data_IF_872691962702
#
_entry.id   IF_872691962702
#
_cell.length_a   1.000
_cell.length_b   1.000
_cell.length_c   1.000
_cell.angle_alpha   90.00
_cell.angle_beta   90.00
_cell.angle_gamma   90.00
#
_symmetry.space_group_name_H-M   'P 1'
#
loop_
_entity.id
_entity.type
_entity.pdbx_description
1 polymer ?
#
# COMPACT_ATOMS: atom_id res chain seq x y z
N UNK A 1 35.45 61.61 63.11
CA UNK A 1 35.28 61.31 62.05
C UNK A 1 34.87 60.92 61.30
N UNK A 2 34.62 61.20 59.74
CA UNK A 2 33.04 61.25 59.11
C UNK A 2 33.38 59.44 58.41
N UNK A 3 31.97 58.94 58.16
CA UNK A 3 31.87 57.98 57.37
C UNK A 3 30.48 58.39 56.01
N UNK A 4 30.77 58.17 55.02
CA UNK A 4 30.31 57.93 53.59
C UNK A 4 28.99 57.77 53.57
N UNK A 5 27.92 58.52 53.18
CA UNK A 5 26.83 58.50 52.32
C UNK A 5 26.98 57.40 51.09
N UNK A 6 25.94 56.17 51.13
CA UNK A 6 25.63 55.68 49.75
C UNK A 6 24.46 56.08 49.41
N UNK A 7 23.88 56.80 48.11
CA UNK A 7 22.32 56.82 47.79
C UNK A 7 22.56 55.57 46.64
N UNK A 8 21.48 54.99 46.96
CA UNK A 8 21.18 53.57 45.31
C UNK A 8 20.11 54.67 44.86
N UNK A 9 20.76 55.29 43.92
CA UNK A 9 19.72 55.43 42.75
C UNK A 9 19.33 54.24 41.54
N UNK A 10 18.02 53.89 41.73
CA UNK A 10 17.49 53.47 41.01
C UNK A 10 17.34 53.27 39.45
N UNK A 11 17.97 53.26 38.40
CA UNK A 11 17.72 53.07 36.82
C UNK A 11 17.06 52.21 36.50
N UNK A 12 15.72 51.76 36.38
CA UNK A 12 15.58 50.91 35.32
C UNK A 12 15.05 51.57 33.91
N UNK A 13 16.33 50.50 33.28
CA UNK A 13 16.20 50.67 31.52
C UNK A 13 14.77 50.53 31.00
N UNK A 14 14.21 51.32 30.03
CA UNK A 14 13.50 50.78 29.27
C UNK A 14 14.16 50.44 27.91
N UNK A 15 13.81 49.28 27.78
CA UNK A 15 14.24 48.67 26.56
C UNK A 15 13.50 49.01 25.01
N UNK A 16 13.94 49.71 24.85
CA UNK A 16 13.05 49.70 23.51
C UNK A 16 13.33 48.58 22.44
N UNK A 17 12.05 47.75 22.31
CA UNK A 17 11.95 46.88 20.99
C UNK A 17 12.33 47.65 19.80
N UNK A 18 13.01 47.07 19.18
CA UNK A 18 13.60 47.43 17.40
C UNK A 18 12.00 47.15 16.85
N UNK A 19 12.31 48.08 15.46
CA UNK A 19 10.79 47.68 14.41
C UNK A 19 11.39 46.13 13.84
N UNK A 20 12.19 45.89 13.47
CA UNK A 20 12.69 44.96 12.68
C UNK A 20 12.28 43.66 12.57
N UNK A 21 11.55 43.20 13.78
CA UNK A 21 11.05 41.69 14.29
C UNK A 21 9.84 41.44 13.45
N UNK A 22 9.04 42.71 13.39
CA UNK A 22 7.55 42.65 12.15
C UNK A 22 7.70 41.71 11.09
N UNK A 23 8.65 42.46 10.08
CA UNK A 23 8.59 42.05 9.01
C UNK A 23 9.04 40.50 8.19
N UNK A 24 10.03 39.68 9.22
CA UNK A 24 10.15 38.64 9.75
C UNK A 24 8.91 37.44 9.48
N UNK A 25 8.18 37.94 10.23
CA UNK A 25 6.71 37.43 10.65
C UNK A 25 5.89 37.07 9.51
N UNK A 26 5.95 38.08 8.67
CA UNK A 26 4.43 38.15 7.51
C UNK A 26 5.20 37.55 6.24
N UNK A 27 6.65 36.96 6.65
CA UNK A 27 6.45 35.97 5.29
C UNK A 27 6.41 34.51 5.41
N UNK A 28 6.95 34.52 6.45
CA UNK A 28 6.56 32.82 7.02
C UNK A 28 5.21 32.49 7.10
N UNK A 29 3.84 33.72 7.42
CA UNK A 29 2.21 33.31 7.55
C UNK A 29 1.90 32.82 5.70
N UNK A 30 2.70 33.67 4.90
CA UNK A 30 2.42 33.41 3.35
C UNK A 30 2.65 32.50 3.03
N UNK A 31 4.32 31.51 3.28
CA UNK A 31 4.53 30.31 2.90
C UNK A 31 3.58 29.59 3.30
N UNK A 32 3.14 29.07 4.80
CA UNK A 32 2.20 28.41 5.37
C UNK A 32 0.68 28.46 4.18
N UNK A 33 0.63 29.49 3.92
CA UNK A 33 -1.07 29.35 3.18
C UNK A 33 -1.05 29.08 1.50
N UNK A 34 -0.03 29.11 1.07
CA UNK A 34 -0.34 28.53 -0.18
C UNK A 34 -0.04 26.73 -0.41
N UNK A 35 -0.02 26.18 0.96
CA UNK A 35 0.23 24.46 1.04
C UNK A 35 -1.31 24.26 1.15
N UNK A 36 -2.06 24.94 1.68
CA UNK A 36 -3.37 24.32 1.97
C UNK A 36 -4.24 24.99 0.42
N UNK A 37 -4.32 25.26 -0.86
CA UNK A 37 -4.91 25.30 -1.92
C UNK A 37 -4.22 24.40 -2.90
N UNK A 38 -3.46 23.94 -3.10
CA UNK A 38 -3.28 22.82 -3.81
C UNK A 38 -3.89 21.42 -3.83
N UNK A 39 -5.52 21.94 -4.12
CA UNK A 39 -6.53 20.76 -4.22
C UNK A 39 -5.94 20.28 -6.14
N UNK A 40 -4.65 19.70 -5.63
CA UNK A 40 -3.84 18.66 -6.83
C UNK A 40 -4.66 17.59 -6.56
N UNK A 41 -5.94 17.40 -7.45
CA UNK A 41 -5.98 15.97 -7.88
C UNK A 41 -5.17 15.23 -8.30
N UNK A 42 -3.65 14.89 -8.08
CA UNK A 42 -2.43 14.08 -8.67
C UNK A 42 -2.40 12.99 -7.83
N UNK A 43 -3.50 11.80 -7.74
CA UNK A 43 -3.41 11.12 -6.84
C UNK A 43 -4.65 9.97 -7.29
N UNK A 44 -4.42 10.19 -8.76
CA UNK A 44 -5.36 8.57 -9.34
C UNK A 44 -4.74 7.73 -8.79
N UNK A 45 -5.77 6.65 -8.54
CA UNK A 45 -5.20 5.32 -8.03
C UNK A 45 -3.85 4.60 -8.57
N UNK A 46 -3.96 4.71 -9.60
CA UNK A 46 -2.54 4.18 -10.55
C UNK A 46 -3.21 2.95 -11.09
N UNK A 47 -4.14 2.52 -10.39
CA UNK A 47 -5.07 1.04 -11.21
C UNK A 47 -5.74 1.28 -11.69
N UNK A 48 -5.64 0.43 -13.26
CA UNK A 48 -6.81 0.59 -14.05
C UNK A 48 -8.19 0.20 -13.67
N UNK A 49 -9.34 0.44 -14.23
CA UNK A 49 -10.40 0.45 -14.16
C UNK A 49 -10.96 -0.95 -14.85
N UNK A 50 -10.10 -1.78 -14.97
CA UNK A 50 -9.90 -3.27 -15.58
C UNK A 50 -8.72 -3.79 -16.26
N UNK A 51 -8.71 -4.90 -16.01
CA UNK A 51 -7.94 -5.97 -17.07
C UNK A 51 -7.94 -7.50 -17.55
N UNK A 52 -7.17 -7.86 -18.03
CA UNK A 52 -7.80 -8.84 -18.65
C UNK A 52 -7.00 -9.90 -17.99
N UNK A 53 -7.60 -11.01 -17.49
CA UNK A 53 -7.03 -11.89 -16.46
C UNK A 53 -7.21 -13.59 -17.35
N UNK A 54 -6.14 -14.45 -17.23
CA UNK A 54 -6.30 -15.81 -17.58
C UNK A 54 -6.98 -16.65 -16.37
N UNK A 55 -7.57 -16.93 -17.37
CA UNK A 55 -8.69 -18.56 -16.75
C UNK A 55 -7.97 -19.67 -17.15
N UNK A 56 -8.11 -20.89 -16.46
CA UNK A 56 -7.34 -21.90 -16.38
C UNK A 56 -7.27 -22.86 -17.62
N UNK A 57 -8.54 -22.39 -18.67
CA UNK A 57 -9.05 -22.80 -20.00
C UNK A 57 -8.05 -22.19 -21.04
N UNK A 58 -6.99 -21.52 -20.32
CA UNK A 58 -6.81 -20.22 -20.95
C UNK A 58 -6.82 -19.10 -22.06
N UNK A 59 -8.49 -18.88 -21.46
CA UNK A 59 -9.27 -17.91 -21.90
C UNK A 59 -9.22 -16.87 -21.21
N UNK A 60 -9.50 -15.57 -21.45
CA UNK A 60 -9.51 -14.33 -21.02
C UNK A 60 -10.97 -14.00 -20.78
N UNK A 61 -10.62 -13.44 -19.76
CA UNK A 61 -12.04 -12.57 -19.59
C UNK A 61 -11.66 -10.97 -18.92
N UNK A 62 -12.22 -10.01 -19.12
CA UNK A 62 -12.57 -8.83 -18.51
C UNK A 62 -12.79 -8.23 -16.94
N UNK A 63 -11.84 -8.17 -16.08
CA UNK A 63 -12.46 -8.52 -15.11
C UNK A 63 -12.28 -6.56 -14.76
N UNK A 64 -12.95 -6.17 -13.67
CA UNK A 64 -13.17 -4.55 -13.41
C UNK A 64 -12.42 -4.42 -12.17
N UNK A 65 -12.19 -3.27 -11.77
CA UNK A 65 -11.43 -3.22 -10.28
C UNK A 65 -12.57 -3.39 -9.34
N UNK A 66 -12.05 -4.39 -8.57
CA UNK A 66 -12.60 -4.48 -7.09
C UNK A 66 -13.44 -6.12 -7.48
N UNK A 67 -13.68 -6.76 -8.37
CA UNK A 67 -14.68 -7.80 -8.72
C UNK A 67 -13.68 -8.75 -8.49
N UNK A 68 -14.10 -10.08 -8.39
CA UNK A 68 -13.37 -11.36 -8.19
C UNK A 68 -14.07 -12.68 -8.68
N UNK A 69 -13.59 -13.55 -8.56
CA UNK A 69 -14.66 -15.16 -8.80
C UNK A 69 -15.30 -15.05 -7.74
N UNK A 70 -16.97 -15.32 -8.03
CA UNK A 70 -18.06 -14.89 -7.62
C UNK A 70 -18.23 -16.24 -6.40
N UNK A 71 -17.76 -17.76 -6.75
CA UNK A 71 -17.47 -18.55 -5.77
C UNK A 71 -16.52 -18.30 -4.62
N UNK A 72 -16.38 -17.16 -4.69
CA UNK A 72 -15.28 -16.93 -3.55
C UNK A 72 -15.50 -15.57 -3.01
N UNK A 73 -16.56 -15.54 -3.05
CA UNK A 73 -17.44 -14.20 -2.50
C UNK A 73 -17.62 -14.29 -1.07
N UNK A 74 -17.32 -13.50 0.00
CA UNK A 74 -17.43 -13.30 1.20
C UNK A 74 -17.16 -14.55 1.68
N UNK A 75 -15.55 -15.17 1.24
CA UNK A 75 -14.46 -15.78 1.95
C UNK A 75 -13.53 -15.51 2.51
N UNK A 76 -12.72 -16.44 3.61
CA UNK A 76 -11.08 -16.20 3.72
C UNK A 76 -10.42 -18.01 3.40
N UNK A 77 -9.40 -17.52 2.87
CA UNK A 77 -8.32 -18.77 2.45
C UNK A 77 -7.02 -18.80 3.07
N UNK A 78 -6.93 -19.79 3.50
CA UNK A 78 -4.82 -19.89 3.63
C UNK A 78 -4.40 -20.84 2.29
N UNK A 79 -3.67 -20.23 1.68
CA UNK A 79 -2.95 -20.01 0.25
C UNK A 79 -1.40 -21.03 0.97
N UNK A 80 -1.47 -22.02 0.85
CA UNK A 80 0.15 -22.96 1.25
C UNK A 80 0.57 -23.59 -0.50
N UNK A 81 2.24 -23.32 -0.15
CA UNK A 81 2.55 -23.79 -1.26
C UNK A 81 2.98 -25.48 -1.59
N UNK A 82 2.52 -26.31 -2.12
CA UNK A 82 2.15 -28.08 -2.17
C UNK A 82 3.21 -28.61 -2.64
N UNK A 83 4.62 -28.17 -2.86
CA UNK A 83 5.94 -28.29 -2.67
C UNK A 83 6.29 -28.91 -1.22
N UNK A 84 5.93 -27.98 -0.08
CA UNK A 84 6.63 -28.14 1.42
C UNK A 84 5.47 -27.83 2.27
N UNK A 85 4.20 -27.52 1.80
CA UNK A 85 3.29 -26.95 2.57
C UNK A 85 3.39 -25.82 3.82
N UNK A 86 4.35 -24.65 3.24
CA UNK A 86 4.41 -23.54 4.00
C UNK A 86 3.14 -22.74 3.38
N UNK A 87 2.45 -22.29 4.57
CA UNK A 87 1.68 -21.02 4.79
C UNK A 87 2.91 -19.58 4.03
N UNK A 88 2.17 -19.47 2.48
CA UNK A 88 2.42 -18.16 2.13
C UNK A 88 1.65 -16.74 2.07
N UNK A 89 -0.18 -16.96 2.69
CA UNK A 89 -0.62 -15.97 2.93
C UNK A 89 -1.50 -16.42 3.28
N UNK A 90 -2.76 -15.51 3.59
CA UNK A 90 -4.27 -15.51 4.00
C UNK A 90 -4.60 -14.63 2.99
N UNK A 91 -5.82 -14.92 2.23
CA UNK A 91 -6.60 -13.90 1.33
C UNK A 91 -8.38 -13.85 2.05
N UNK A 92 -8.66 -13.12 2.62
CA UNK A 92 -9.71 -12.11 2.71
C UNK A 92 -10.70 -12.03 1.03
N UNK A 93 -11.86 -12.60 0.49
CA UNK A 93 -12.41 -12.09 -0.74
C UNK A 93 -13.74 -10.98 0.04
N UNK A 94 -14.31 -10.16 -0.67
CA UNK A 94 -15.00 -9.40 -0.42
C UNK A 94 -16.60 -9.87 -1.08
N UNK A 95 -17.78 -9.07 -0.98
CA UNK A 95 -19.03 -9.47 -1.60
C UNK A 95 -19.21 -9.85 -2.68
N UNK A 96 -18.19 -9.00 -3.81
CA UNK A 96 -18.24 -8.93 -4.90
C UNK A 96 -16.85 -10.31 -5.58
N UNK A 97 -16.40 -11.03 -4.50
CA UNK A 97 -15.54 -11.54 -4.91
C UNK A 97 -13.65 -11.32 -5.15
N UNK A 98 -13.57 -10.10 -5.32
CA UNK A 98 -12.66 -9.40 -5.19
C UNK A 98 -11.79 -9.39 -3.59
N UNK A 99 -10.21 -9.73 -3.82
CA UNK A 99 -9.53 -9.37 -2.81
C UNK A 99 -9.46 -8.51 -2.10
N UNK A 100 -9.78 -8.21 -0.71
CA UNK A 100 -10.47 -7.40 -0.07
C UNK A 100 -8.89 -7.33 0.89
N UNK A 101 -8.79 -8.20 1.61
CA UNK A 101 -7.16 -8.20 2.04
C UNK A 101 -6.20 -9.28 1.85
N UNK A 102 -5.08 -9.22 1.90
CA UNK A 102 -3.96 -10.36 1.71
C UNK A 102 -2.82 -10.32 3.10
N UNK A 103 -3.20 -10.85 4.09
CA UNK A 103 -2.57 -11.03 5.63
C UNK A 103 -1.67 -12.12 5.39
N UNK A 104 -1.43 -12.02 6.51
CA UNK A 104 0.02 -13.04 6.56
C UNK A 104 1.14 -13.30 5.88
N UNK A 105 1.64 -12.20 4.94
CA UNK A 105 2.20 -11.87 3.29
C UNK A 105 3.69 -12.35 3.67
N UNK A 106 3.92 -13.78 2.82
CA UNK A 106 5.00 -13.95 2.90
C UNK A 106 5.57 -14.39 1.87
N UNK A 107 4.90 -13.93 0.73
CA UNK A 107 4.89 -13.93 -0.79
C UNK A 107 5.42 -12.16 -1.57
N UNK A 108 4.74 -11.50 -1.41
CA UNK A 108 4.32 -10.37 -2.17
C UNK A 108 5.29 -8.93 -1.52
N UNK A 109 6.58 -9.01 -2.05
CA UNK A 109 7.73 -8.00 -0.92
C UNK A 109 7.25 -7.57 -0.06
N UNK A 110 6.88 -8.47 0.87
CA UNK A 110 6.92 -8.33 2.26
C UNK A 110 7.52 -7.13 2.85
N UNK A 111 8.55 -6.73 2.76
CA UNK A 111 9.52 -6.25 3.22
C UNK A 111 9.18 -5.08 2.54
N UNK A 112 8.54 -4.67 1.79
CA UNK A 112 7.65 -3.11 1.43
C UNK A 112 6.23 -3.03 1.74
N UNK A 113 5.56 -4.11 1.21
CA UNK A 113 3.93 -3.67 1.61
C UNK A 113 3.69 -4.76 3.13
N UNK A 114 4.45 -5.06 3.95
CA UNK A 114 4.59 -5.14 4.98
C UNK A 114 3.55 -6.80 5.18
N UNK A 115 2.92 -7.15 6.44
CA UNK A 115 2.54 -8.77 6.60
C UNK A 115 0.98 -8.10 6.07
N UNK A 116 0.52 -7.22 5.61
CA UNK A 116 -0.89 -6.67 5.55
C UNK A 116 -1.25 -6.02 4.32
N UNK A 117 -1.69 -6.45 3.13
CA UNK A 117 -2.22 -5.56 1.97
C UNK A 117 -3.58 -5.23 2.06
N UNK A 118 -4.12 -4.01 1.77
CA UNK A 118 -5.83 -3.50 2.06
C UNK A 118 -6.14 -3.47 0.22
N UNK A 119 -6.93 -3.55 -0.11
CA UNK A 119 -6.98 -3.65 -1.80
C UNK A 119 -8.87 -2.75 -2.20
N UNK A 120 -8.24 -1.96 -0.95
CA UNK A 120 -9.62 -0.82 -1.13
C UNK A 120 -9.89 0.07 -1.73
N UNK A 121 -8.66 0.53 -2.70
CA UNK A 121 -8.23 1.42 -3.89
C UNK A 121 -7.86 2.44 -2.72
N UNK A 122 -7.97 2.54 -1.34
CA UNK A 122 -7.13 4.03 -0.90
C UNK A 122 -5.67 3.87 -0.74
N UNK A 123 -5.28 4.91 -0.55
CA UNK A 123 -3.42 5.34 -0.12
C UNK A 123 -3.15 4.61 1.28
N UNK A 124 -2.86 3.76 1.70
CA UNK A 124 -1.97 3.51 2.72
C UNK A 124 -0.51 4.01 2.86
N UNK A 125 -0.50 3.95 3.91
CA UNK A 125 1.64 4.18 4.46
C UNK A 125 2.18 2.60 4.54
N UNK A 126 3.31 2.56 4.34
CA UNK A 126 4.07 1.56 4.04
C UNK A 126 5.22 1.71 4.94
N UNK A 127 5.78 0.92 5.63
CA UNK A 127 6.55 0.91 6.97
C UNK A 127 7.73 1.95 6.56
N UNK A 128 8.09 2.20 5.32
CA UNK A 128 9.35 3.21 5.25
C UNK A 128 8.74 4.23 5.22
N UNK A 129 9.24 5.31 5.41
CA UNK A 129 8.58 7.00 5.72
C UNK A 129 8.52 7.75 4.19
N UNK A 130 7.95 8.57 4.08
CA UNK A 130 7.14 8.86 2.93
C UNK A 130 6.57 7.89 1.62
N UNK A 131 6.97 6.71 2.05
CA UNK A 131 6.08 6.05 0.82
C UNK A 131 4.40 5.35 1.43
N UNK A 132 3.95 5.37 0.24
CA UNK A 132 2.44 4.83 0.47
C UNK A 132 1.74 3.81 -0.50
N UNK A 133 1.45 2.87 -0.46
CA UNK A 133 0.73 2.15 -1.56
C UNK A 133 -0.72 2.28 -2.09
N UNK A 134 -1.19 1.95 -3.29
CA UNK A 134 -2.67 2.32 -3.17
C UNK A 134 -2.97 0.37 -3.83
N UNK A 135 -3.74 -0.22 -3.61
CA UNK A 135 -4.18 -1.95 -3.74
C UNK A 135 -5.56 -1.87 -4.60
N UNK A 136 -5.55 -3.14 -5.22
CA UNK A 136 -6.82 -3.36 -6.05
C UNK A 136 -6.70 -4.48 -5.80
N UNK A 137 -8.22 -5.75 -6.55
CA UNK A 137 -7.93 -6.65 -7.30
C UNK A 137 -8.98 -6.57 -8.40
N UNK A 138 -8.84 -7.60 -9.01
CA UNK A 138 -9.18 -8.49 -10.23
C UNK A 138 -9.54 -9.49 -10.40
N UNK A 139 -10.12 -10.41 -11.03
CA UNK A 139 -10.47 -11.47 -10.95
C UNK A 139 -11.97 -11.78 -11.92
N UNK A 140 -11.98 -13.08 -12.06
CA UNK A 140 -12.82 -13.98 -12.76
C UNK A 140 -13.04 -15.35 -12.86
N UNK A 141 -14.63 -15.70 -12.90
CA UNK A 141 -14.58 -17.18 -13.53
C UNK A 141 -15.38 -17.52 -14.36
N UNK A 142 -15.17 -18.97 -14.71
CA UNK A 142 -16.06 -19.76 -15.38
C UNK A 142 -15.81 -21.14 -15.13
N UNK A 143 -16.61 -22.19 -16.08
CA UNK A 143 -16.54 -23.61 -16.08
C UNK A 143 -15.49 -24.27 -15.57
N UNK A 144 -14.38 -23.67 -15.72
CA UNK A 144 -13.21 -24.23 -16.23
C UNK A 144 -12.54 -23.76 -14.45
N UNK A 145 -13.11 -22.93 -14.00
CA UNK A 145 -12.18 -22.37 -12.46
C UNK A 145 -12.14 -21.19 -12.49
N UNK A 146 -11.36 -20.45 -11.38
CA UNK A 146 -11.34 -18.95 -11.00
C UNK A 146 -9.75 -18.56 -11.79
N UNK A 147 -9.67 -17.00 -11.57
CA UNK A 147 -9.13 -16.25 -11.51
C UNK A 147 -8.75 -15.46 -10.68
N UNK A 148 -7.94 -14.56 -10.43
CA UNK A 148 -7.85 -13.49 -9.42
C UNK A 148 -6.31 -12.65 -9.65
N UNK A 149 -5.87 -11.72 -9.45
CA UNK A 149 -5.25 -10.60 -9.93
C UNK A 149 -4.75 -9.53 -8.49
N UNK A 150 -4.37 -9.45 -7.51
CA UNK A 150 -4.07 -8.40 -6.14
C UNK A 150 -2.81 -7.59 -7.21
N UNK A 151 -2.96 -6.42 -7.31
CA UNK A 151 -1.92 -5.52 -7.68
C UNK A 151 -1.81 -3.95 -6.69
N UNK A 152 -0.99 -3.65 -5.84
CA UNK A 152 -0.68 -3.27 -5.42
C UNK A 152 0.66 -1.84 -5.86
N UNK A 153 0.64 -0.62 -5.88
CA UNK A 153 1.33 0.34 -6.56
C UNK A 153 2.03 1.03 -5.66
N UNK A 154 3.49 1.23 -5.30
CA UNK A 154 3.81 1.73 -4.60
C UNK A 154 4.18 3.34 -4.94
N UNK A 155 4.49 4.15 -4.07
CA UNK A 155 4.62 5.60 -4.12
C UNK A 155 5.31 6.03 -3.15
N UNK A 156 6.47 6.61 -3.63
CA UNK A 156 7.14 7.60 -2.96
C UNK A 156 7.15 9.11 -3.14
N UNK A 157 6.15 10.02 -1.87
CA UNK A 157 6.27 11.75 -2.18
C UNK A 157 4.53 11.82 -3.74
N UNK A 158 4.24 10.48 -4.06
CA UNK A 158 3.21 11.14 -4.98
C UNK A 158 3.50 10.38 -6.22
N UNK A 159 5.30 9.77 -6.24
CA UNK A 159 5.52 9.18 -7.61
C UNK A 159 5.51 8.16 -7.62
N UNK A 160 5.15 7.13 -8.42
CA UNK A 160 5.21 5.99 -8.49
C UNK A 160 6.59 5.17 -8.44
N UNK A 161 6.76 4.19 -7.54
CA UNK A 161 8.56 3.50 -7.42
C UNK A 161 8.32 2.32 -7.61
N UNK A 162 7.03 1.87 -7.54
CA UNK A 162 7.13 -0.03 -7.65
C UNK A 162 5.28 -0.82 -8.05
N UNK A 163 5.93 -1.48 -8.01
CA UNK A 163 4.53 -2.56 -8.30
C UNK A 163 4.88 -3.95 -7.30
N UNK A 164 3.57 -4.42 -6.71
CA UNK A 164 3.51 -5.60 -6.56
C UNK A 164 2.33 -6.05 -7.38
N UNK A 165 2.82 -7.61 -7.49
CA UNK A 165 1.38 -8.35 -8.32
C UNK A 165 1.60 -9.46 -7.58
N UNK A 166 0.17 -10.45 -7.13
CA UNK A 166 0.06 -11.50 -6.92
C UNK A 166 -1.07 -11.94 -7.72
N UNK A 167 -1.13 -12.96 -7.83
CA UNK A 167 -2.28 -14.13 -8.94
C UNK A 167 -2.03 -15.49 -8.48
N UNK A 168 -3.46 -15.60 -8.69
CA UNK A 168 -3.95 -17.05 -8.29
C UNK A 168 -4.90 -17.63 -9.36
N UNK A 169 -4.99 -18.57 -10.09
CA UNK A 169 -5.74 -19.23 -10.68
C UNK A 169 -5.80 -21.12 -10.92
N UNK A 170 -7.06 -21.67 -10.89
CA UNK A 170 -7.33 -22.69 -10.54
C UNK A 170 -8.14 -23.06 -10.53
N UNK A 171 -9.02 -24.55 -9.43
CA UNK A 171 -10.12 -24.83 -9.33
C UNK A 171 -10.16 -25.02 -7.62
N UNK A 172 -12.21 -24.75 -7.90
CA UNK A 172 -12.13 -25.17 -6.19
C UNK A 172 -13.15 -26.24 -5.96
N UNK A 173 -13.31 -26.97 -4.52
CA UNK A 173 -14.34 -27.76 -5.14
C UNK A 173 -15.49 -27.87 -3.37
N UNK A 174 -15.20 -26.18 -2.90
CA UNK A 174 -16.35 -25.48 -2.11
C UNK A 174 -14.89 -25.30 -0.31
N UNK A 175 -14.01 -26.17 -0.29
CA UNK A 175 -13.50 -26.41 0.91
C UNK A 175 -11.88 -26.50 0.59
N UNK A 176 -11.50 -26.92 -0.56
CA UNK A 176 -10.31 -26.74 -1.22
C UNK A 176 -10.03 -25.97 -2.35
N UNK A 177 -9.13 -25.68 -2.70
CA UNK A 177 -8.30 -24.88 -3.99
C UNK A 177 -7.18 -25.30 -4.36
N UNK A 178 -6.87 -25.31 -5.72
CA UNK A 178 -6.07 -25.81 -5.97
C UNK A 178 -5.50 -25.37 -7.48
N UNK A 179 -4.13 -24.83 -7.86
CA UNK A 179 -4.08 -24.42 -9.28
C UNK A 179 -2.42 -23.79 -9.41
N UNK A 180 -1.99 -22.98 -9.30
CA UNK A 180 -0.97 -22.04 -9.50
C UNK A 180 -1.16 -20.50 -9.13
N UNK A 181 -0.35 -20.33 -7.63
CA UNK A 181 -0.05 -18.82 -7.31
C UNK A 181 1.21 -18.27 -8.20
N UNK A 182 1.22 -17.13 -8.48
CA UNK A 182 2.54 -16.34 -8.61
C UNK A 182 2.18 -15.14 -8.41
N UNK A 183 3.85 -14.55 -8.30
CA UNK A 183 3.64 -12.84 -7.35
C UNK A 183 5.02 -12.30 -8.59
N UNK A 184 4.93 -10.77 -8.19
CA UNK A 184 6.09 -10.25 -9.14
C UNK A 184 5.96 -8.76 -8.59
N UNK A 185 7.07 -8.63 -8.26
CA UNK A 185 7.82 -6.90 -7.45
C UNK A 185 8.58 -6.07 -8.46
N UNK A 186 8.12 -5.46 -8.77
CA UNK A 186 8.90 -4.22 -9.71
C UNK A 186 9.19 -3.10 -9.20
N UNK A 187 10.83 -2.38 -8.72
CA UNK A 187 11.09 -1.58 -8.22
C UNK A 187 11.38 -0.24 -9.23
N UNK A 188 11.11 0.73 -9.44
CA UNK A 188 12.50 1.95 -10.12
C UNK A 188 13.31 1.72 -9.20
N UNK A 189 14.81 2.86 -10.31
CA UNK A 189 15.98 2.96 -9.44
C UNK A 189 15.75 3.96 -8.28
N UNK A 190 14.63 5.16 -8.57
CA UNK A 190 14.40 5.57 -7.71
C UNK A 190 13.47 5.05 -6.23
N UNK A 191 13.39 3.92 -5.79
CA UNK A 191 12.98 3.77 -4.91
C UNK A 191 13.73 2.48 -3.98
N UNK A 192 15.11 2.13 -5.13
CA UNK A 192 16.23 1.53 -4.85
C UNK A 192 17.39 2.46 -3.28
N UNK A 193 16.80 3.69 -3.29
CA UNK A 193 17.57 4.57 -2.35
C UNK A 193 17.08 4.38 -0.91
N UNK A 194 15.92 4.50 -1.02
CA UNK A 194 14.85 4.01 0.49
C UNK A 194 14.32 3.03 0.17
N UNK A 195 14.47 1.78 -0.60
CA UNK A 195 13.66 0.30 -0.33
C UNK A 195 15.43 -0.71 -0.72
N UNK A 196 15.01 -2.11 0.00
CA UNK A 196 16.01 -2.84 -0.51
C UNK A 196 15.95 -3.32 -1.99
N UNK A 197 17.58 -3.17 -2.48
CA UNK A 197 17.90 -4.01 -3.74
C UNK A 197 16.70 -5.25 -4.22
N UNK A 198 16.58 -5.57 -3.11
CA UNK A 198 16.43 -7.39 -3.12
C UNK A 198 14.73 -7.51 -3.22
N UNK A 199 13.96 -6.34 -3.55
CA UNK A 199 12.55 -6.27 -4.26
C UNK A 199 12.19 -6.62 -4.87
N UNK A 200 13.39 -7.02 -6.15
CA UNK A 200 13.03 -7.35 -7.36
C UNK A 200 12.55 -9.00 -7.80
N UNK A 201 11.30 -9.07 -7.14
CA UNK A 201 11.58 -10.77 -6.92
C UNK A 201 10.06 -10.92 -7.97
N UNK A 202 10.37 -12.09 -8.51
CA UNK A 202 9.03 -13.47 -9.34
C UNK A 202 9.40 -14.16 -8.46
N UNK A 203 8.67 -15.11 -8.41
CA UNK A 203 8.00 -17.07 -8.35
C UNK A 203 6.49 -16.68 -9.09
N UNK A 204 6.57 -18.29 -9.67
CA UNK A 204 5.69 -18.95 -9.67
C UNK A 204 5.54 -20.87 -9.11
N UNK A 205 4.02 -21.16 -8.56
CA UNK A 205 4.45 -22.30 -8.08
C UNK A 205 3.01 -23.18 -7.67
N UNK A 206 2.62 -24.35 -7.60
CA UNK A 206 1.73 -24.70 -7.30
C UNK A 206 1.29 -24.74 -6.11
N UNK A 207 0.01 -24.37 -5.49
CA UNK A 207 -0.62 -23.84 -4.34
C UNK A 207 -1.38 -25.35 -4.44
N UNK A 208 -2.13 -25.23 -2.65
CA UNK A 208 -3.27 -25.85 -2.65
C UNK A 208 -3.89 -24.56 -1.45
N UNK A 209 -5.40 -24.34 -1.19
CA UNK A 209 -5.55 -23.10 -0.41
C UNK A 209 -7.00 -24.05 0.44
N UNK A 210 -6.60 -23.77 1.77
CA UNK A 210 -8.00 -24.15 2.73
C UNK A 210 -9.30 -23.11 3.29
N UNK A 211 -10.13 -23.03 2.99
CA UNK A 211 -11.17 -22.03 3.25
C UNK A 211 -11.08 -21.99 4.88
N UNK A 212 -11.32 -21.10 5.68
CA UNK A 212 -10.71 -20.32 6.83
C UNK A 212 -12.67 -20.43 7.38
N UNK A 213 -13.02 -20.64 8.40
CA UNK A 213 -14.35 -20.66 9.12
C UNK A 213 -14.27 -19.12 10.06
N UNK A 214 -14.33 -18.57 9.72
CA UNK A 214 -14.39 -16.84 10.68
C UNK A 214 -15.72 -17.00 11.47
#
# INVERSE_FOLDING_TARGET
MPMPRLQMTMGMNRTMLTPRLRMTMMTAALLAACLWWSGCGLGGSGLPSGVSVRLPDDSTSQAALGVGPASLADTAWEFFRAADNRLITRVRFNENGGVAELYDNAAVASQIFGSQILADGKSHALQADGLTYTAGSYGAENSSGFSFELRAVARFNGIEVGTGTAYAFGTHDGQRMEGTFGFKTTLTSLAQTVLPKEANTSDEFEFYALLIEE
#
